data_IF_510676422602
#
_entry.id   IF_510676422602
#
_cell.length_a   1.000
_cell.length_b   1.000
_cell.length_c   1.000
_cell.angle_alpha   90.00
_cell.angle_beta   90.00
_cell.angle_gamma   90.00
#
_symmetry.space_group_name_H-M   'P 1'
#
loop_
_entity.id
_entity.type
_entity.pdbx_description
1 polymer ?
#
# COMPACT_ATOMS: atom_id res chain seq x y z
N UNK A 1 20.34 -4.31 -12.96
CA UNK A 1 19.29 -4.45 -11.68
C UNK A 1 17.94 -4.03 -10.99
N UNK A 2 17.46 -4.41 -10.61
CA UNK A 2 16.46 -3.86 -9.94
C UNK A 2 15.85 -4.09 -8.58
N UNK A 3 15.90 -2.80 -7.52
CA UNK A 3 16.27 -3.00 -5.96
C UNK A 3 15.24 -2.78 -5.56
N UNK A 4 14.43 -3.52 -4.76
CA UNK A 4 13.30 -2.81 -3.79
C UNK A 4 13.74 -2.83 -2.30
N UNK A 5 13.92 -1.36 -1.80
CA UNK A 5 14.51 -1.07 -0.12
C UNK A 5 13.58 -0.89 0.63
N UNK A 6 13.61 -0.92 1.91
CA UNK A 6 13.28 -0.51 3.03
C UNK A 6 13.86 0.62 3.51
N UNK A 7 13.56 1.69 4.11
CA UNK A 7 13.93 2.73 4.42
C UNK A 7 13.37 3.12 5.74
N UNK A 8 14.49 3.08 6.99
CA UNK A 8 13.93 3.96 8.12
C UNK A 8 14.32 5.77 8.35
N UNK A 9 14.08 6.17 8.96
CA UNK A 9 14.74 7.62 9.92
C UNK A 9 16.35 7.01 10.17
N UNK A 10 17.45 7.15 9.27
CA UNK A 10 19.16 7.29 9.92
C UNK A 10 19.56 5.75 8.44
N UNK A 11 18.31 5.36 7.87
CA UNK A 11 18.86 4.56 6.51
C UNK A 11 18.52 3.72 6.11
N UNK A 12 19.02 2.64 5.30
CA UNK A 12 18.34 1.26 4.88
C UNK A 12 18.55 0.27 5.90
N UNK A 13 17.09 -0.16 5.85
CA UNK A 13 17.11 -1.35 6.95
C UNK A 13 16.93 -3.08 6.36
N UNK A 14 16.59 -3.07 4.92
CA UNK A 14 16.35 -4.50 4.00
C UNK A 14 16.19 -3.73 2.19
N UNK A 15 16.35 -5.00 1.87
CA UNK A 15 16.51 -4.65 0.36
C UNK A 15 15.93 -6.28 -0.29
N UNK A 16 15.23 -5.97 -1.39
CA UNK A 16 15.07 -7.16 -2.02
C UNK A 16 14.98 -7.07 -3.52
N UNK A 17 16.23 -8.24 -4.00
CA UNK A 17 16.33 -8.39 -5.32
C UNK A 17 15.59 -8.28 -6.01
N UNK A 18 14.49 -7.68 -7.45
CA UNK A 18 13.88 -7.93 -7.98
C UNK A 18 14.33 -9.34 -9.66
N UNK A 19 13.71 -9.84 -9.08
CA UNK A 19 13.69 -11.31 -10.28
C UNK A 19 12.43 -11.58 -10.98
N UNK A 20 12.31 -11.66 -12.30
CA UNK A 20 11.12 -11.44 -12.71
C UNK A 20 10.56 -12.91 -12.80
N UNK A 21 10.67 -13.87 -12.31
CA UNK A 21 10.41 -15.15 -12.04
C UNK A 21 9.96 -15.90 -10.88
N UNK A 22 10.05 -14.68 -9.94
CA UNK A 22 9.08 -15.32 -8.36
C UNK A 22 8.15 -15.12 -8.38
N UNK A 23 7.10 -15.75 -9.17
CA UNK A 23 5.27 -15.97 -8.99
C UNK A 23 5.58 -16.98 -8.57
N UNK A 24 5.38 -17.28 -7.18
CA UNK A 24 4.87 -18.99 -6.41
C UNK A 24 3.14 -18.89 -6.94
N UNK A 25 2.85 -19.62 -7.56
CA UNK A 25 0.82 -19.40 -7.79
C UNK A 25 0.46 -19.81 -6.80
N UNK A 26 1.37 -20.66 -5.42
CA UNK A 26 0.24 -20.74 -4.13
C UNK A 26 -0.09 -19.34 -3.43
N UNK A 27 0.62 -18.44 -3.87
CA UNK A 27 0.52 -16.84 -2.92
C UNK A 27 -0.43 -16.07 -2.93
N UNK A 28 -1.42 -15.23 -2.17
CA UNK A 28 -2.56 -15.17 -2.21
C UNK A 28 -2.93 -13.76 -2.61
N UNK A 29 -1.52 -12.99 -2.78
CA UNK A 29 -1.66 -11.69 -2.87
C UNK A 29 -0.78 -11.20 -4.07
N UNK A 30 -1.08 -9.97 -4.54
CA UNK A 30 -0.33 -8.95 -5.74
C UNK A 30 1.03 -9.35 -5.72
N UNK A 31 1.90 -9.29 -6.73
CA UNK A 31 3.50 -9.06 -6.68
C UNK A 31 3.73 -8.38 -6.13
N UNK A 32 3.23 -6.71 -6.17
CA UNK A 32 3.48 -5.70 -5.45
C UNK A 32 3.33 -5.32 -3.48
N UNK A 33 2.17 -6.24 -3.46
CA UNK A 33 1.50 -6.28 -1.86
C UNK A 33 2.73 -7.14 -1.25
N UNK A 34 3.26 -8.43 -2.06
CA UNK A 34 4.12 -9.37 -1.55
C UNK A 34 5.26 -8.90 -0.97
N UNK A 35 5.38 -7.72 -1.63
CA UNK A 35 6.77 -6.78 -1.84
C UNK A 35 6.98 -6.48 -0.29
N UNK A 36 5.67 -5.57 -0.48
CA UNK A 36 5.43 -4.69 0.80
C UNK A 36 5.65 -5.76 1.91
N UNK A 37 5.03 -6.58 1.94
CA UNK A 37 4.81 -7.25 3.47
C UNK A 37 5.80 -8.24 3.73
N UNK A 38 6.76 -8.95 2.75
CA UNK A 38 7.92 -9.18 2.76
C UNK A 38 9.31 -8.44 3.46
N UNK A 39 9.38 -7.33 2.84
CA UNK A 39 10.30 -6.26 3.37
C UNK A 39 9.65 -5.67 4.90
N UNK A 40 8.66 -5.55 5.04
CA UNK A 40 8.19 -4.92 6.58
C UNK A 40 7.84 -6.30 7.21
N UNK A 41 7.82 -7.48 7.28
CA UNK A 41 7.99 -8.71 7.81
C UNK A 41 7.98 -8.16 9.74
N UNK A 42 9.57 -7.81 9.57
CA UNK A 42 9.86 -7.68 10.89
C UNK A 42 9.44 -6.16 11.64
N UNK A 43 8.63 -5.69 11.15
CA UNK A 43 8.28 -4.23 11.41
C UNK A 43 6.59 -4.56 11.65
N UNK A 44 5.87 -5.53 11.45
CA UNK A 44 4.19 -5.53 11.66
C UNK A 44 4.29 -5.43 13.16
N UNK A 45 3.08 -5.10 13.66
CA UNK A 45 2.84 -5.61 14.85
C UNK A 45 3.14 -4.05 15.14
N UNK A 46 3.56 -3.23 15.09
CA UNK A 46 4.64 -2.48 15.85
C UNK A 46 3.91 -0.63 16.03
N UNK A 47 2.45 -0.44 15.37
CA UNK A 47 1.79 0.39 15.40
C UNK A 47 2.91 1.58 14.40
N UNK A 48 3.62 1.12 13.23
CA UNK A 48 4.39 1.89 12.16
C UNK A 48 3.43 2.29 11.05
N UNK A 49 4.08 3.56 10.49
CA UNK A 49 3.43 3.73 8.83
C UNK A 49 4.43 3.39 7.89
N UNK A 50 3.92 2.67 7.24
CA UNK A 50 4.89 2.16 6.01
C UNK A 50 4.21 3.24 4.70
N UNK A 51 5.25 3.98 4.17
CA UNK A 51 4.90 4.92 3.03
C UNK A 51 5.65 4.64 1.93
N UNK A 52 4.61 4.42 0.79
CA UNK A 52 4.64 3.84 -0.45
C UNK A 52 4.56 4.57 -1.41
N UNK A 53 4.89 4.07 -2.87
CA UNK A 53 4.06 4.55 -3.97
C UNK A 53 3.10 4.04 -4.48
N UNK A 54 2.19 4.55 -5.70
CA UNK A 54 1.21 3.98 -6.17
C UNK A 54 1.29 2.23 -6.54
N UNK A 55 2.56 2.03 -7.39
CA UNK A 55 2.39 0.35 -7.57
C UNK A 55 2.26 -0.32 -6.51
N UNK A 56 3.03 -0.24 -5.30
CA UNK A 56 2.54 -0.88 -3.40
C UNK A 56 1.24 -0.69 -2.89
N UNK A 57 0.62 0.25 -3.46
CA UNK A 57 -0.79 0.41 -2.61
C UNK A 57 -1.69 0.07 -3.31
N UNK A 58 -2.90 -0.34 -2.50
CA UNK A 58 -4.08 -0.76 -2.73
C UNK A 58 -4.99 -0.87 -1.62
N UNK A 59 -6.41 -0.91 -1.54
CA UNK A 59 -7.18 -0.52 -0.44
C UNK A 59 -7.30 -1.82 0.00
N UNK A 60 -7.19 -3.42 -0.66
CA UNK A 60 -6.92 -4.55 -0.03
C UNK A 60 -5.60 -4.49 1.01
N UNK A 61 -4.42 -4.60 0.33
CA UNK A 61 -3.04 -4.29 1.07
C UNK A 61 -3.56 -3.28 2.72
N UNK A 62 -3.63 -2.18 2.36
CA UNK A 62 -4.47 -1.37 3.47
C UNK A 62 -5.00 -1.69 4.47
N UNK A 63 -6.04 -3.01 4.20
CA UNK A 63 -7.09 -3.60 5.13
C UNK A 63 -5.83 -5.15 6.01
N UNK A 64 -5.07 -5.34 5.03
CA UNK A 64 -4.18 -6.25 5.39
C UNK A 64 -3.09 -5.70 6.61
N UNK A 65 -2.72 -4.85 6.44
CA UNK A 65 -1.85 -4.04 7.43
C UNK A 65 -2.41 -3.87 8.45
N UNK A 66 -3.58 -3.04 8.51
CA UNK A 66 -4.42 -2.90 9.67
C UNK A 66 -4.89 -3.87 10.55
N UNK A 67 -5.15 -5.04 10.07
CA UNK A 67 -5.23 -6.41 10.86
C UNK A 67 -3.74 -6.44 11.49
N UNK A 68 -2.61 -5.98 11.62
CA UNK A 68 -1.65 -6.40 11.84
C UNK A 68 -1.13 -4.68 12.31
N UNK A 69 -2.10 -3.87 12.92
CA UNK A 69 -1.86 -2.99 13.68
C UNK A 69 -0.19 -1.61 12.89
N UNK A 70 -0.45 -2.02 11.25
CA UNK A 70 0.26 -1.55 10.71
C UNK A 70 0.05 -0.37 9.60
N UNK A 71 0.32 0.87 9.36
CA UNK A 71 -0.49 1.53 8.76
C UNK A 71 0.15 1.81 7.51
N UNK A 72 -0.76 2.20 6.17
CA UNK A 72 -0.28 2.31 5.00
C UNK A 72 -0.41 3.79 4.17
N UNK A 73 0.15 4.44 3.93
CA UNK A 73 0.19 6.09 3.12
C UNK A 73 0.97 5.28 1.74
N UNK A 74 0.11 6.01 0.89
CA UNK A 74 0.27 5.43 -0.69
C UNK A 74 -0.74 5.99 -1.57
N UNK A 75 -0.59 6.98 -2.70
CA UNK A 75 -1.18 7.04 -4.19
C UNK A 75 -2.17 6.17 -4.05
N UNK A 76 -3.08 6.23 -4.72
CA UNK A 76 -3.60 5.00 -5.50
C UNK A 76 -3.76 5.10 -6.90
N UNK A 77 -3.94 4.12 -7.84
CA UNK A 77 -4.26 3.85 -8.89
C UNK A 77 -5.57 4.01 -9.29
N UNK A 78 -5.98 5.26 -9.92
CA UNK A 78 -7.41 5.38 -10.28
C UNK A 78 -8.20 3.77 -10.83
N UNK A 79 -7.68 3.04 -11.11
CA UNK A 79 -8.37 1.52 -11.96
C UNK A 79 -7.66 0.33 -11.06
N UNK A 80 -7.36 0.88 -9.84
CA UNK A 80 -7.17 -0.35 -9.00
C UNK A 80 -8.65 -1.11 -8.39
N UNK A 81 -8.64 -2.06 -8.20
CA UNK A 81 -9.52 -2.68 -7.27
C UNK A 81 -10.11 -2.10 -6.44
N UNK A 82 -11.37 -2.34 -5.71
CA UNK A 82 -12.11 -2.03 -4.04
C UNK A 82 -11.84 -0.40 -3.93
N UNK A 83 -11.31 0.23 -5.03
CA UNK A 83 -11.29 1.78 -4.58
C UNK A 83 -12.64 2.31 -4.32
N UNK A 84 -12.80 3.20 -3.46
CA UNK A 84 -14.44 3.69 -3.29
C UNK A 84 -14.55 4.73 -4.19
N UNK A 85 -16.08 3.78 -5.23
CA UNK A 85 -16.24 4.78 -6.26
C UNK A 85 -17.08 6.36 -6.28
N UNK A 86 -17.51 6.11 -5.46
CA UNK A 86 -18.01 7.75 -4.99
C UNK A 86 -16.78 9.33 -5.07
N UNK A 87 -15.86 8.46 -4.43
CA UNK A 87 -14.70 9.74 -4.61
C UNK A 87 -13.55 9.30 -5.81
N UNK A 88 -13.82 8.75 -6.92
CA UNK A 88 -13.14 8.66 -7.93
C UNK A 88 -13.83 8.53 -8.81
N UNK A 89 -15.47 9.03 -8.99
CA UNK A 89 -16.32 9.60 -9.95
C UNK A 89 -16.85 10.91 -9.50
N UNK A 90 -16.54 11.54 -8.26
CA UNK A 90 -16.88 12.90 -8.56
C UNK A 90 -16.21 14.03 -8.92
N UNK A 91 -16.63 14.46 -9.96
CA UNK A 91 -16.15 15.81 -10.16
C UNK A 91 -16.00 16.75 -9.81
N UNK A 92 -14.81 17.45 -9.43
CA UNK A 92 -14.40 18.45 -8.46
C UNK A 92 -13.63 19.89 -9.22
N UNK A 93 -14.09 21.07 -8.84
CA UNK A 93 -13.28 21.88 -9.28
C UNK A 93 -12.11 22.13 -8.83
N UNK A 94 -11.62 23.19 -9.09
CA UNK A 94 -9.65 23.27 -8.36
C UNK A 94 -10.18 23.84 -7.35
N UNK A 95 -9.42 23.06 -6.27
CA UNK A 95 -8.94 23.15 -4.59
C UNK A 95 -10.37 22.70 -4.18
N UNK A 96 -11.12 21.78 -4.50
CA UNK A 96 -12.11 21.17 -4.01
C UNK A 96 -11.32 19.62 -3.72
N UNK A 97 -11.59 19.18 -2.08
CA UNK A 97 -11.55 17.62 -1.88
C UNK A 97 -12.61 16.95 -1.97
N UNK A 98 -12.54 15.60 -2.22
CA UNK A 98 -13.39 14.93 -1.59
C UNK A 98 -12.65 13.41 -0.71
N UNK A 99 -13.63 12.99 0.52
CA UNK A 99 -12.79 11.78 1.31
C UNK A 99 -13.91 11.09 1.48
N UNK A 100 -13.58 9.75 1.60
CA UNK A 100 -14.29 8.62 2.39
C UNK A 100 -13.66 7.72 3.11
N UNK A 101 -14.26 7.76 4.35
CA UNK A 101 -13.55 6.84 5.38
C UNK A 101 -14.18 5.21 5.67
N UNK A 102 -14.04 4.26 5.75
CA UNK A 102 -15.05 3.30 6.14
C UNK A 102 -15.06 3.04 7.66
N UNK A 103 -15.81 2.28 8.44
CA UNK A 103 -15.89 1.97 9.69
C UNK A 103 -14.57 1.29 10.23
N UNK A 104 -13.43 0.89 9.33
CA UNK A 104 -12.46 0.13 9.80
C UNK A 104 -11.45 1.39 9.82
N UNK A 105 -11.44 2.82 9.66
CA UNK A 105 -10.53 3.85 9.31
C UNK A 105 -9.78 3.67 8.65
N UNK A 106 -10.45 3.10 7.22
CA UNK A 106 -9.46 3.55 6.21
C UNK A 106 -9.73 4.65 5.31
N UNK A 107 -9.32 5.69 5.02
CA UNK A 107 -9.29 6.69 4.01
C UNK A 107 -8.61 6.96 3.27
N UNK A 108 -9.63 7.08 2.07
CA UNK A 108 -9.46 7.56 0.76
C UNK A 108 -9.34 8.84 0.39
N UNK A 109 -8.61 9.91 -0.06
CA UNK A 109 -9.35 11.10 -0.90
C UNK A 109 -8.88 11.50 -1.90
N UNK A 110 -9.45 12.63 -2.42
CA UNK A 110 -9.06 12.65 -4.10
C UNK A 110 -9.09 14.54 -4.13
#
# INVERSE_FOLDING_TARGET
MKLFKLCLEGGYLDFKVYCSQERDPAEEHTVPSQVVLNLTKNLLNSGRTIVVDNYYTSVELAHKLLETNTYIIGTLRSNSKCNPKNVLQKKLKRGQTIAEENNTGLFVEK
#
